data_IF_345013041042
#
_entry.id   IF_345013041042
#
_cell.length_a   1.000
_cell.length_b   1.000
_cell.length_c   1.000
_cell.angle_alpha   90.00
_cell.angle_beta   90.00
_cell.angle_gamma   90.00
#
_symmetry.space_group_name_H-M   'P 1'
#
loop_
_entity.id
_entity.type
_entity.pdbx_description
1 polymer ?
#
# COMPACT_ATOMS: atom_id res chain seq x y z
N UNK A 1 -18.41 -21.04 22.47
CA UNK A 1 -17.74 -22.02 22.03
C UNK A 1 -18.13 -22.48 20.49
N UNK A 2 -19.80 -23.09 20.73
CA UNK A 2 -20.31 -23.29 19.08
C UNK A 2 -20.27 -22.38 18.05
N UNK A 3 -20.69 -20.93 18.38
CA UNK A 3 -20.09 -20.49 17.46
C UNK A 3 -19.10 -20.10 16.97
N UNK A 4 -17.81 -19.99 17.56
CA UNK A 4 -16.48 -19.56 17.09
C UNK A 4 -16.43 -20.67 16.22
N UNK A 5 -17.26 -22.01 16.35
CA UNK A 5 -16.24 -23.23 15.57
C UNK A 5 -17.20 -23.39 14.38
N UNK A 6 -18.57 -22.90 14.46
CA UNK A 6 -19.10 -22.84 13.50
C UNK A 6 -18.92 -21.96 12.21
N UNK A 7 -18.00 -20.28 13.17
CA UNK A 7 -17.58 -19.26 12.09
C UNK A 7 -16.56 -20.01 11.16
N UNK A 8 -15.42 -20.65 12.01
CA UNK A 8 -14.33 -21.08 11.56
C UNK A 8 -14.28 -22.18 10.84
N UNK A 9 -15.37 -23.29 10.59
CA UNK A 9 -16.04 -24.36 9.48
C UNK A 9 -15.84 -23.43 8.33
N UNK A 10 -17.56 -22.64 8.28
CA UNK A 10 -17.66 -21.58 7.40
C UNK A 10 -16.47 -20.84 6.54
N UNK A 11 -15.10 -20.43 7.02
CA UNK A 11 -14.21 -19.89 6.78
C UNK A 11 -13.31 -20.69 6.05
N UNK A 12 -13.15 -22.13 6.68
CA UNK A 12 -12.53 -22.75 5.55
C UNK A 12 -12.96 -23.46 5.03
N UNK A 13 -14.08 -23.42 4.54
CA UNK A 13 -15.24 -24.35 3.67
C UNK A 13 -14.93 -23.25 2.15
N UNK A 14 -15.55 -22.22 2.62
CA UNK A 14 -15.28 -20.96 2.21
C UNK A 14 -13.24 -20.86 1.41
N UNK A 15 -12.75 -21.00 1.74
CA UNK A 15 -11.16 -20.63 1.55
C UNK A 15 -10.61 -22.20 0.71
N UNK A 16 -11.58 -23.11 1.04
CA UNK A 16 -11.13 -24.41 0.66
C UNK A 16 -11.92 -23.96 -1.18
N UNK A 17 -12.76 -23.60 -0.90
CA UNK A 17 -14.41 -23.76 -2.68
C UNK A 17 -13.22 -22.62 -3.47
N UNK A 18 -12.87 -21.52 -2.41
CA UNK A 18 -11.78 -20.65 -3.68
C UNK A 18 -10.39 -21.25 -4.07
N UNK A 19 -9.74 -21.43 -3.41
CA UNK A 19 -8.43 -22.71 -3.46
C UNK A 19 -8.48 -23.48 -4.18
N UNK A 20 -9.89 -24.30 -4.08
CA UNK A 20 -9.81 -25.27 -5.16
C UNK A 20 -10.49 -25.18 -6.75
N UNK A 21 -10.68 -23.74 -6.92
CA UNK A 21 -10.25 -23.50 -8.37
C UNK A 21 -11.20 -23.61 -9.13
N UNK A 22 -12.07 -22.63 -8.78
CA UNK A 22 -13.20 -22.58 -10.32
C UNK A 22 -12.56 -21.83 -11.02
N UNK A 23 -11.91 -20.99 -10.83
CA UNK A 23 -10.99 -20.58 -11.83
C UNK A 23 -9.99 -21.16 -12.06
N UNK A 24 -8.89 -22.21 -11.77
CA UNK A 24 -8.43 -22.82 -12.29
C UNK A 24 -9.08 -24.18 -14.02
N UNK A 25 -10.20 -24.55 -13.12
CA UNK A 25 -11.19 -25.22 -13.78
C UNK A 25 -11.45 -24.86 -15.23
N UNK A 26 -11.92 -23.65 -14.81
CA UNK A 26 -12.33 -22.88 -15.94
C UNK A 26 -11.51 -22.52 -16.44
N UNK A 27 -10.05 -22.36 -16.42
CA UNK A 27 -8.91 -21.85 -16.99
C UNK A 27 -8.12 -23.02 -18.03
N UNK A 28 -8.74 -24.43 -17.46
CA UNK A 28 -8.40 -25.76 -18.56
C UNK A 28 -9.10 -25.37 -19.85
N UNK A 29 -10.29 -24.96 -19.35
CA UNK A 29 -11.66 -24.99 -20.51
C UNK A 29 -11.29 -23.99 -21.69
N UNK A 30 -10.74 -23.28 -21.02
CA UNK A 30 -10.08 -21.90 -22.16
C UNK A 30 -8.92 -22.59 -22.85
N UNK A 31 -8.72 -22.98 -23.86
CA UNK A 31 -7.60 -23.32 -24.92
C UNK A 31 -6.91 -21.79 -24.85
N UNK A 32 -6.14 -21.44 -23.86
CA UNK A 32 -4.90 -20.50 -23.92
C UNK A 32 -4.15 -20.09 -25.11
N UNK A 33 -5.29 -19.43 -25.99
CA UNK A 33 -4.67 -19.62 -27.36
C UNK A 33 -3.55 -18.06 -27.19
N UNK A 34 -3.00 -18.62 -28.54
CA UNK A 34 -1.32 -17.62 -27.79
C UNK A 34 -1.55 -15.87 -27.66
N UNK A 35 -2.31 -15.31 -28.56
CA UNK A 35 -3.20 -14.01 -28.89
C UNK A 35 -3.19 -13.25 -27.41
N UNK A 36 -3.90 -14.11 -26.44
CA UNK A 36 -4.69 -13.99 -25.18
C UNK A 36 -3.38 -13.84 -24.25
N UNK A 37 -1.86 -14.36 -24.42
CA UNK A 37 -1.04 -14.74 -24.10
C UNK A 37 -0.10 -13.42 -23.95
N UNK A 38 -0.21 -12.17 -25.30
CA UNK A 38 1.16 -10.99 -25.24
C UNK A 38 0.66 -10.42 -24.65
N UNK A 39 1.66 -9.42 -23.90
CA UNK A 39 1.31 -7.75 -23.37
C UNK A 39 0.28 -7.06 -24.44
N UNK A 40 -0.76 -6.21 -23.74
CA UNK A 40 -1.53 -5.49 -24.36
C UNK A 40 -0.81 -4.09 -24.71
N UNK A 41 -0.16 -4.20 -25.95
CA UNK A 41 0.91 -3.04 -27.32
C UNK A 41 -0.34 -2.22 -28.14
N UNK A 42 -1.66 -2.09 -27.15
CA UNK A 42 -2.41 -0.60 -28.21
C UNK A 42 -2.47 -1.25 -29.67
N UNK A 43 -2.13 -3.05 -29.92
CA UNK A 43 -2.28 -3.29 -31.41
C UNK A 43 -1.20 -3.52 -32.37
N UNK A 44 0.12 -2.73 -31.55
CA UNK A 44 1.23 -3.27 -32.10
C UNK A 44 1.91 -3.85 -31.87
N UNK A 45 3.16 -4.35 -32.65
CA UNK A 45 4.27 -5.44 -32.50
C UNK A 45 4.87 -5.00 -31.22
N UNK A 46 5.25 -5.25 -30.22
CA UNK A 46 6.63 -4.90 -29.38
C UNK A 46 7.29 -4.61 -30.21
N UNK A 47 8.09 -3.28 -30.25
CA UNK A 47 8.98 -3.05 -31.14
C UNK A 47 10.51 -2.62 -29.80
N UNK A 48 10.32 -2.29 -28.51
CA UNK A 48 11.10 -2.00 -27.93
C UNK A 48 11.87 -3.00 -26.62
N UNK A 49 12.58 -2.88 -26.24
CA UNK A 49 12.73 -3.73 -24.72
C UNK A 49 12.28 -2.95 -23.70
N UNK A 50 11.64 -3.56 -22.97
CA UNK A 50 11.02 -2.46 -21.74
C UNK A 50 11.99 -2.03 -20.67
N UNK A 51 12.71 -1.18 -20.16
CA UNK A 51 13.71 -0.37 -19.51
C UNK A 51 12.78 -0.10 -18.58
N UNK A 52 13.41 -0.96 -17.16
CA UNK A 52 12.58 -0.02 -16.08
C UNK A 52 13.64 1.36 -16.28
N UNK A 53 12.62 2.26 -15.96
CA UNK A 53 13.27 3.64 -16.09
C UNK A 53 13.16 3.86 -14.19
N UNK A 54 14.39 4.00 -13.69
CA UNK A 54 14.76 4.28 -12.51
C UNK A 54 13.97 5.38 -12.23
N UNK A 55 12.92 5.89 -11.54
CA UNK A 55 12.66 7.21 -11.24
C UNK A 55 12.82 7.38 -9.71
N UNK A 56 13.46 8.77 -9.93
CA UNK A 56 13.84 9.33 -7.98
C UNK A 56 13.14 9.58 -7.20
N UNK A 57 11.99 9.99 -8.04
CA UNK A 57 10.83 10.70 -7.13
C UNK A 57 9.70 9.50 -7.02
N UNK A 58 9.90 8.00 -7.21
CA UNK A 58 9.51 6.79 -6.40
C UNK A 58 10.21 6.17 -5.18
N UNK A 59 11.61 6.54 -5.02
CA UNK A 59 12.02 6.46 -4.24
C UNK A 59 12.27 7.31 -2.48
N UNK A 60 11.89 8.48 -3.15
CA UNK A 60 12.04 9.55 -2.12
C UNK A 60 10.45 9.56 -1.66
N UNK A 61 9.50 9.45 -2.54
CA UNK A 61 7.75 9.00 -1.91
C UNK A 61 7.81 7.64 -0.75
N UNK A 62 8.80 6.93 -1.12
CA UNK A 62 8.80 5.64 -0.28
C UNK A 62 9.53 5.86 0.96
N UNK A 63 10.72 7.05 1.29
CA UNK A 63 11.46 7.59 2.37
C UNK A 63 10.77 8.21 3.04
N UNK A 64 9.91 8.78 2.36
CA UNK A 64 8.93 10.19 2.79
C UNK A 64 7.46 9.48 3.86
N UNK A 65 7.26 8.26 3.20
CA UNK A 65 6.04 7.17 3.62
C UNK A 65 6.77 6.78 4.70
N UNK A 66 7.94 6.36 5.25
CA UNK A 66 8.49 5.55 6.17
C UNK A 66 8.22 6.60 7.38
N UNK A 67 8.98 7.30 7.27
CA UNK A 67 9.39 8.34 7.81
C UNK A 67 8.15 8.82 8.79
N UNK A 68 6.78 9.21 7.83
CA UNK A 68 5.29 9.53 8.77
C UNK A 68 4.50 9.02 8.65
N UNK A 69 4.75 7.47 8.70
CA UNK A 69 4.43 6.32 9.23
C UNK A 69 4.81 5.85 10.75
N UNK A 70 6.17 5.98 10.83
CA UNK A 70 7.00 5.85 12.47
C UNK A 70 6.35 7.73 13.14
N UNK A 71 6.01 8.54 12.34
CA UNK A 71 5.80 9.79 12.95
C UNK A 71 4.20 9.42 13.57
N UNK A 72 3.18 9.11 13.14
CA UNK A 72 1.97 8.70 13.11
C UNK A 72 1.86 7.60 13.99
N UNK A 73 2.84 6.40 14.15
CA UNK A 73 2.94 5.51 15.44
C UNK A 73 3.07 6.27 16.60
N UNK A 74 4.04 7.36 16.67
CA UNK A 74 4.63 7.84 18.00
C UNK A 74 3.23 8.40 18.52
N UNK A 75 2.39 9.28 17.46
CA UNK A 75 1.18 9.99 18.04
C UNK A 75 0.25 9.22 19.08
N UNK A 76 -0.15 7.82 18.39
CA UNK A 76 -1.49 6.90 18.35
C UNK A 76 -1.30 6.42 19.68
N UNK A 77 -0.40 6.58 20.60
CA UNK A 77 -0.59 6.38 22.04
C UNK A 77 -1.16 7.92 22.87
N UNK A 78 -1.02 9.38 22.09
CA UNK A 78 -1.50 10.28 22.89
C UNK A 78 -2.42 9.84 23.29
N UNK A 79 -3.91 8.99 22.92
CA UNK A 79 -5.08 9.28 23.74
C UNK A 79 -5.21 8.05 25.07
N UNK A 80 -4.19 7.38 25.38
CA UNK A 80 -3.79 6.02 26.34
C UNK A 80 -2.78 7.50 27.15
N UNK A 81 -2.37 8.37 27.47
CA UNK A 81 -1.97 9.26 28.51
C UNK A 81 -2.98 10.28 28.80
N UNK A 82 -3.53 9.82 29.81
CA UNK A 82 -4.56 10.50 30.69
C UNK A 82 -4.26 12.03 30.76
N UNK A 83 -5.12 13.44 30.83
CA UNK A 83 -5.00 14.66 30.86
C UNK A 83 -4.29 15.15 31.97
N UNK A 84 -2.60 15.24 31.25
CA UNK A 84 -1.36 15.51 31.77
C UNK A 84 -1.37 16.76 30.97
N UNK A 85 -1.46 17.96 31.00
CA UNK A 85 -1.28 19.54 30.38
C UNK A 85 -0.13 19.11 29.79
N UNK A 86 1.32 19.16 31.10
CA UNK A 86 2.78 18.79 30.69
C UNK A 86 2.71 18.05 29.32
N UNK A 87 2.28 16.70 28.82
CA UNK A 87 2.19 15.62 27.74
C UNK A 87 1.52 16.67 26.57
N UNK A 88 0.68 17.04 26.78
CA UNK A 88 -0.01 17.95 25.62
C UNK A 88 0.46 18.92 24.73
N UNK A 89 1.77 19.82 25.76
CA UNK A 89 2.57 20.50 25.04
C UNK A 89 3.52 19.93 24.53
N UNK A 90 4.22 18.56 25.08
CA UNK A 90 5.37 18.00 24.04
C UNK A 90 4.73 17.63 22.58
N UNK A 91 3.21 16.87 22.45
CA UNK A 91 2.49 16.46 21.56
C UNK A 91 2.25 17.52 20.59
N UNK A 92 1.53 18.83 21.12
CA UNK A 92 1.80 20.59 20.17
C UNK A 92 3.04 20.84 19.64
N UNK A 93 4.10 20.23 20.06
CA UNK A 93 5.08 20.85 19.36
C UNK A 93 5.81 19.83 18.89
N UNK A 94 5.69 18.70 19.05
CA UNK A 94 5.62 17.25 18.14
C UNK A 94 5.19 17.43 16.59
N UNK A 95 3.84 17.56 16.50
CA UNK A 95 3.36 18.30 15.87
C UNK A 95 3.55 19.41 14.75
N UNK A 96 3.70 20.50 15.34
CA UNK A 96 4.29 21.45 15.04
C UNK A 96 5.92 21.50 14.36
N UNK A 97 7.02 21.07 14.93
CA UNK A 97 7.77 20.59 14.29
C UNK A 97 7.53 19.31 12.72
N UNK A 98 7.03 18.78 12.87
CA UNK A 98 6.70 17.63 12.03
C UNK A 98 5.98 18.18 10.65
N UNK A 99 5.01 19.32 10.96
CA UNK A 99 4.28 20.45 9.84
C UNK A 99 5.37 21.33 9.35
N UNK A 100 6.58 21.98 10.12
CA UNK A 100 7.52 22.60 9.62
C UNK A 100 8.43 21.21 8.76
N UNK A 101 8.99 20.11 9.13
CA UNK A 101 9.62 19.58 8.04
C UNK A 101 9.22 19.09 7.04
N UNK A 102 7.49 18.77 7.00
CA UNK A 102 7.08 18.86 5.70
C UNK A 102 7.12 19.85 4.25
N UNK A 103 6.62 21.18 5.28
CA UNK A 103 6.77 22.63 4.12
C UNK A 103 8.06 22.49 3.89
N UNK A 104 9.43 21.99 4.39
CA UNK A 104 10.54 22.52 3.32
C UNK A 104 10.59 21.31 2.74
N UNK A 105 10.47 20.05 2.89
CA UNK A 105 10.31 18.85 1.99
C UNK A 105 9.67 19.60 0.55
N UNK A 106 8.00 19.84 0.76
CA UNK A 106 7.67 20.55 -0.33
C UNK A 106 7.81 21.73 -1.08
N UNK A 107 8.77 22.72 -0.12
CA UNK A 107 9.35 23.97 -0.72
C UNK A 107 10.26 23.09 -1.37
N UNK A 108 11.12 22.34 -1.70
CA UNK A 108 12.58 21.43 -1.92
C UNK A 108 12.07 21.26 -3.19
N UNK A 109 10.37 20.72 -2.99
CA UNK A 109 10.31 20.09 -4.35
C UNK A 109 10.34 18.53 -4.69
N UNK A 110 11.08 18.35 -3.58
CA UNK A 110 10.91 16.48 -3.52
C UNK A 110 9.34 15.81 -3.95
N UNK A 111 8.48 16.26 -3.23
CA UNK A 111 6.80 15.84 -3.65
C UNK A 111 6.33 16.16 -4.98
N UNK A 112 6.92 16.84 -5.75
CA UNK A 112 6.44 17.56 -7.29
C UNK A 112 6.19 16.25 -7.85
N UNK A 113 5.24 15.94 -8.47
CA UNK A 113 5.18 14.83 -9.77
C UNK A 113 5.06 15.99 -10.85
N UNK A 114 6.29 16.17 -11.69
CA UNK A 114 6.12 16.58 -12.79
C UNK A 114 6.46 15.87 -13.70
N UNK A 115 5.85 15.72 -15.08
CA UNK A 115 6.78 15.13 -16.39
C UNK A 115 7.87 15.68 -16.26
#
# INVERSE_FOLDING_TARGET
MIFLVSAVLVFVVLSLVILGGISSFLAQLSVASCYWSSPYECGFSASSLSFDSFSFSYFCLMVFFVVFDLEISLLLNMPEQGVYWGSFVFYLTFIGLLSLGFVIEVWNGDVRWGY
#
